data_IF_115628675505
#
_entry.id   IF_115628675505
#
_cell.length_a   1.000
_cell.length_b   1.000
_cell.length_c   1.000
_cell.angle_alpha   90.00
_cell.angle_beta   90.00
_cell.angle_gamma   90.00
#
_symmetry.space_group_name_H-M   'P 1'
#
loop_
_entity.id
_entity.type
_entity.pdbx_description
1 polymer ?
#
# COMPACT_ATOMS: atom_id res chain seq x y z
N UNK A 1 18.50 -3.49 43.16
CA UNK A 1 17.46 -2.40 42.40
C UNK A 1 17.05 -2.61 40.86
N UNK A 2 16.87 -3.14 40.63
CA UNK A 2 16.44 -3.71 39.16
C UNK A 2 15.27 -3.42 38.51
N UNK A 3 15.30 -2.67 37.56
CA UNK A 3 14.57 -1.83 37.09
C UNK A 3 13.49 -2.68 35.80
N UNK A 4 12.40 -3.67 36.28
CA UNK A 4 11.62 -3.93 34.79
C UNK A 4 10.90 -3.21 33.89
N UNK A 5 11.40 -3.43 32.86
CA UNK A 5 10.72 -2.67 31.76
C UNK A 5 9.41 -3.35 31.62
N UNK A 6 8.52 -2.50 31.82
CA UNK A 6 7.19 -2.86 31.28
C UNK A 6 7.41 -2.72 29.64
N UNK A 7 7.43 -3.70 29.03
CA UNK A 7 6.63 -3.96 27.76
C UNK A 7 5.50 -3.84 27.54
N UNK A 8 5.11 -2.17 26.85
CA UNK A 8 3.60 -1.86 26.86
C UNK A 8 3.35 -2.98 25.42
N UNK A 9 2.25 -4.34 25.68
CA UNK A 9 1.57 -4.91 25.21
C UNK A 9 0.75 -4.11 24.71
N UNK A 10 0.38 -4.75 23.14
CA UNK A 10 -0.49 -3.80 22.43
C UNK A 10 -1.96 -4.70 22.58
N UNK A 11 -2.93 -4.06 23.49
CA UNK A 11 -3.86 -4.50 23.79
C UNK A 11 -4.68 -5.42 22.90
N UNK A 12 -4.79 -6.99 22.80
CA UNK A 12 -5.47 -7.96 21.91
C UNK A 12 -6.63 -6.92 21.41
N UNK A 13 -6.70 -6.28 20.38
CA UNK A 13 -7.75 -5.66 19.07
C UNK A 13 -8.25 -7.27 18.80
N UNK A 14 -9.94 -6.72 19.14
CA UNK A 14 -11.06 -7.73 18.67
C UNK A 14 -10.80 -7.22 17.51
N UNK A 15 -10.32 -8.37 16.23
CA UNK A 15 -10.52 -8.12 14.92
C UNK A 15 -11.30 -8.25 14.32
N UNK A 16 -12.53 -7.78 13.40
CA UNK A 16 -13.87 -7.82 13.40
C UNK A 16 -13.63 -8.00 11.62
N UNK A 17 -14.06 -8.89 11.23
CA UNK A 17 -14.29 -8.91 9.62
C UNK A 17 -15.47 -8.33 9.21
N UNK A 18 -16.25 -7.49 8.66
CA UNK A 18 -17.04 -7.04 7.77
C UNK A 18 -17.37 -7.76 6.10
N UNK A 19 -18.12 -8.73 5.87
CA UNK A 19 -18.66 -8.95 4.38
C UNK A 19 -19.51 -7.67 3.72
N UNK A 20 -19.42 -6.78 3.36
CA UNK A 20 -20.17 -5.79 2.46
C UNK A 20 -20.80 -6.49 1.27
N UNK A 21 -20.78 -7.36 0.85
CA UNK A 21 -21.57 -7.95 -0.27
C UNK A 21 -22.75 -8.74 0.50
N UNK A 22 -22.83 -9.08 1.88
CA UNK A 22 -24.36 -9.60 2.70
C UNK A 22 -24.70 -8.43 3.74
N UNK A 23 -24.25 -7.51 3.67
CA UNK A 23 -24.62 -6.31 4.26
C UNK A 23 -24.90 -4.97 2.84
N UNK A 24 -25.70 -5.37 1.99
CA UNK A 24 -25.93 -3.97 1.12
C UNK A 24 -27.04 -3.14 1.33
N UNK A 25 -27.29 -1.80 1.81
CA UNK A 25 -25.89 -1.35 1.59
C UNK A 25 -25.18 -0.95 2.76
N UNK A 26 -23.95 -1.29 3.21
CA UNK A 26 -22.73 -1.37 4.22
C UNK A 26 -22.98 -0.13 5.26
N UNK A 27 -23.83 1.08 4.90
CA UNK A 27 -23.98 2.59 6.15
C UNK A 27 -24.80 2.06 7.00
N UNK A 28 -25.84 0.93 6.08
CA UNK A 28 -27.32 1.10 6.85
C UNK A 28 -27.11 -0.38 8.37
N UNK A 29 -25.95 -1.14 7.55
CA UNK A 29 -25.20 -2.33 9.02
C UNK A 29 -24.41 -1.89 9.74
N UNK A 30 -23.84 -1.04 8.89
CA UNK A 30 -22.67 -0.09 10.16
C UNK A 30 -23.50 0.43 11.24
N UNK A 31 -24.52 1.59 11.35
CA UNK A 31 -25.47 2.59 11.80
C UNK A 31 -26.32 1.35 12.88
N UNK A 32 -26.66 0.13 11.95
CA UNK A 32 -27.26 -0.48 13.11
C UNK A 32 -26.67 -0.98 13.97
N UNK A 33 -25.45 -1.47 14.12
CA UNK A 33 -24.60 -2.56 14.67
C UNK A 33 -23.86 -1.76 15.57
N UNK A 34 -23.33 -0.80 15.18
CA UNK A 34 -22.32 0.33 15.40
C UNK A 34 -22.49 1.94 16.47
N UNK A 35 -23.94 2.15 15.83
CA UNK A 35 -24.19 3.01 16.80
C UNK A 35 -24.43 3.45 18.07
N UNK A 36 -24.22 2.86 18.85
CA UNK A 36 -23.80 2.77 20.52
C UNK A 36 -22.68 2.59 20.73
N UNK A 37 -21.30 2.46 19.64
CA UNK A 37 -19.79 2.01 19.57
C UNK A 37 -19.40 2.61 18.57
N UNK A 38 -19.72 3.64 18.41
CA UNK A 38 -19.28 4.70 17.04
C UNK A 38 -17.46 4.02 17.17
N UNK A 39 -16.93 4.15 15.49
CA UNK A 39 -16.05 3.91 15.31
C UNK A 39 -15.04 5.57 15.49
N UNK A 40 -13.97 5.54 15.95
CA UNK A 40 -13.14 6.76 16.05
C UNK A 40 -12.63 7.21 14.74
N UNK A 41 -11.85 6.41 13.83
CA UNK A 41 -11.30 6.71 12.46
C UNK A 41 -11.84 5.87 11.46
N UNK A 42 -12.20 6.27 10.34
CA UNK A 42 -12.13 5.31 9.31
C UNK A 42 -11.16 5.80 8.73
N UNK A 43 -10.51 4.59 7.98
CA UNK A 43 -9.83 4.73 6.85
C UNK A 43 -10.19 4.20 5.47
N UNK A 44 -10.53 4.97 4.28
CA UNK A 44 -11.77 4.53 2.71
C UNK A 44 -10.52 4.51 2.22
N UNK A 45 -10.59 3.26 1.54
CA UNK A 45 -9.40 2.90 0.47
C UNK A 45 -9.91 2.65 -0.83
N UNK A 46 -11.36 2.90 -1.11
CA UNK A 46 -12.67 2.51 -1.99
C UNK A 46 -12.90 3.77 -2.47
N UNK A 47 -13.67 4.62 -1.47
CA UNK A 47 -14.03 6.27 -1.94
C UNK A 47 -15.30 6.17 -2.39
N UNK A 48 -16.31 5.11 -0.98
CA UNK A 48 -17.52 4.96 -1.19
C UNK A 48 -18.15 6.81 -0.78
N UNK A 49 -19.14 7.36 -1.78
CA UNK A 49 -19.31 8.50 -1.10
C UNK A 49 -20.67 8.18 -0.29
N UNK A 50 -21.60 7.57 -0.01
CA UNK A 50 -22.42 7.00 0.79
C UNK A 50 -21.72 6.70 2.04
N UNK A 51 -21.00 6.06 2.31
CA UNK A 51 -20.41 5.60 3.40
C UNK A 51 -19.73 6.78 4.07
N UNK A 52 -19.39 7.84 3.41
CA UNK A 52 -19.23 9.06 4.21
C UNK A 52 -19.90 10.20 4.65
N UNK A 53 -21.58 10.23 3.48
CA UNK A 53 -22.67 10.95 3.58
C UNK A 53 -23.53 10.58 4.86
N UNK A 54 -23.45 9.02 5.66
CA UNK A 54 -24.39 8.79 6.41
C UNK A 54 -22.85 8.12 7.39
N UNK A 55 -22.33 8.66 7.81
CA UNK A 55 -21.25 8.45 8.69
C UNK A 55 -21.53 8.62 10.16
N UNK A 56 -22.29 9.73 10.33
CA UNK A 56 -22.56 10.23 11.49
C UNK A 56 -23.39 9.67 12.29
N UNK A 57 -24.31 8.30 11.82
CA UNK A 57 -24.73 7.39 12.41
C UNK A 57 -23.34 6.26 13.18
N UNK A 58 -22.30 5.75 12.75
CA UNK A 58 -21.55 5.18 13.10
C UNK A 58 -19.62 5.91 13.28
N UNK A 59 -19.78 6.99 13.08
CA UNK A 59 -18.49 7.70 13.27
C UNK A 59 -18.42 8.96 14.22
N UNK A 60 -17.73 8.77 15.17
CA UNK A 60 -17.21 9.54 16.17
C UNK A 60 -17.39 11.33 15.51
N UNK A 61 -17.99 12.35 16.24
CA UNK A 61 -17.97 14.11 15.37
C UNK A 61 -16.45 14.13 15.39
N UNK A 62 -16.09 15.15 14.71
CA UNK A 62 -14.97 15.43 14.67
C UNK A 62 -15.11 16.73 15.96
N UNK A 63 -13.60 16.78 16.68
CA UNK A 63 -13.96 17.68 17.63
C UNK A 63 -12.22 18.85 17.66
N UNK A 64 -12.05 20.18 18.05
CA UNK A 64 -11.09 20.78 18.05
C UNK A 64 -10.00 19.92 18.13
N UNK A 65 -9.77 18.86 18.89
CA UNK A 65 -9.07 17.99 19.22
C UNK A 65 -8.51 16.62 18.13
N UNK A 66 -9.38 16.35 17.84
CA UNK A 66 -9.84 15.43 16.54
C UNK A 66 -10.47 15.99 15.39
N UNK A 67 -9.47 16.67 14.15
CA UNK A 67 -10.53 17.14 13.29
C UNK A 67 -10.86 16.24 12.25
N UNK A 68 -9.46 15.45 11.98
CA UNK A 68 -9.82 14.03 11.26
C UNK A 68 -10.30 12.81 11.31
N UNK A 69 -11.30 12.44 11.55
CA UNK A 69 -11.77 11.33 11.44
C UNK A 69 -12.33 10.31 10.27
N UNK A 70 -12.43 11.04 9.25
CA UNK A 70 -12.80 10.34 8.05
C UNK A 70 -11.57 10.37 6.89
N UNK A 71 -10.95 9.50 7.24
CA UNK A 71 -9.59 9.29 6.02
C UNK A 71 -9.66 8.99 4.67
N UNK A 72 -10.07 9.73 3.82
CA UNK A 72 -10.25 9.02 2.08
C UNK A 72 -8.48 8.91 1.49
N UNK A 73 -8.56 7.84 0.98
CA UNK A 73 -7.47 7.13 0.09
C UNK A 73 -7.64 7.06 -0.66
N UNK A 74 -8.68 6.16 -0.86
CA UNK A 74 -9.08 5.68 -2.44
C UNK A 74 -10.20 6.46 -3.61
N UNK A 75 -9.84 5.83 -4.73
CA UNK A 75 -10.75 6.24 -6.03
C UNK A 75 -11.05 5.18 -6.85
N UNK A 76 -11.19 4.15 -6.15
CA UNK A 76 -10.76 2.53 -7.10
C UNK A 76 -11.90 3.01 -8.00
N UNK A 77 -13.27 3.30 -7.79
CA UNK A 77 -14.19 3.41 -9.30
C UNK A 77 -14.12 4.76 -9.55
N UNK A 78 -12.99 5.32 -10.40
CA UNK A 78 -13.20 6.67 -10.72
C UNK A 78 -14.15 6.72 -12.03
N UNK A 79 -14.87 8.09 -11.96
CA UNK A 79 -16.09 8.30 -12.98
C UNK A 79 -15.66 8.25 -14.38
N UNK A 80 -16.05 7.68 -14.90
CA UNK A 80 -15.86 7.75 -16.77
C UNK A 80 -16.60 8.61 -17.49
N UNK A 81 -17.45 9.15 -16.93
CA UNK A 81 -17.96 10.12 -17.59
C UNK A 81 -17.08 11.60 -17.07
N UNK A 82 -17.66 12.55 -18.14
CA UNK A 82 -17.35 14.23 -17.80
C UNK A 82 -18.72 14.58 -16.91
N UNK A 83 -19.77 14.12 -16.73
CA UNK A 83 -20.79 14.13 -15.60
C UNK A 83 -20.59 14.08 -14.31
N UNK A 84 -20.16 12.60 -14.30
CA UNK A 84 -20.00 11.52 -12.83
C UNK A 84 -18.31 12.28 -12.86
N UNK A 85 -17.67 12.53 -13.37
CA UNK A 85 -15.86 13.55 -13.03
C UNK A 85 -16.90 14.77 -12.25
N UNK A 86 -17.73 15.63 -12.64
CA UNK A 86 -17.89 17.07 -12.47
C UNK A 86 -18.71 16.92 -10.64
N UNK A 87 -19.63 15.71 -10.96
CA UNK A 87 -20.49 15.20 -9.55
C UNK A 87 -19.38 15.17 -9.06
N UNK A 88 -18.68 14.36 -8.82
CA UNK A 88 -17.28 14.27 -8.29
C UNK A 88 -16.58 15.31 -6.99
N UNK A 89 -16.28 15.76 -8.38
CA UNK A 89 -15.20 17.49 -8.24
C UNK A 89 -16.15 18.07 -7.35
N UNK A 90 -17.81 18.54 -7.67
CA UNK A 90 -18.59 19.11 -6.52
C UNK A 90 -19.06 18.66 -5.18
N UNK A 91 -19.24 17.48 -5.69
CA UNK A 91 -19.14 16.74 -3.99
C UNK A 91 -17.92 16.85 -2.78
N UNK A 92 -17.15 16.79 -3.33
CA UNK A 92 -15.25 16.92 -2.80
C UNK A 92 -14.94 18.22 -2.38
N UNK A 93 -16.03 19.55 -3.49
CA UNK A 93 -16.00 21.02 -3.25
C UNK A 93 -16.93 21.13 -2.34
N UNK A 94 -18.40 20.52 -1.85
CA UNK A 94 -18.76 20.71 -1.02
C UNK A 94 -18.25 20.50 0.59
N UNK A 95 -17.79 19.49 0.19
CA UNK A 95 -17.28 18.48 1.55
C UNK A 95 -16.02 19.36 1.89
N UNK A 96 -15.20 19.90 1.45
CA UNK A 96 -14.15 20.93 1.77
C UNK A 96 -14.35 22.22 1.81
N UNK A 97 -15.27 22.83 1.26
CA UNK A 97 -15.49 24.41 1.36
C UNK A 97 -16.65 24.81 2.01
N UNK A 98 -18.09 23.66 2.82
CA UNK A 98 -18.82 23.62 3.05
C UNK A 98 -18.68 23.15 4.89
N UNK A 99 -19.04 24.14 5.58
CA UNK A 99 -19.10 23.39 7.11
C UNK A 99 -20.07 22.66 7.18
N UNK A 100 -20.18 21.76 7.91
CA UNK A 100 -21.08 20.63 8.62
C UNK A 100 -22.69 21.64 8.52
N UNK A 101 -22.65 22.32 8.89
CA UNK A 101 -23.82 23.32 9.12
C UNK A 101 -24.80 23.88 7.77
N UNK A 102 -23.81 24.00 6.98
CA UNK A 102 -24.20 24.42 5.30
C UNK A 102 -24.57 23.22 4.70
N UNK A 103 -24.87 22.31 5.09
CA UNK A 103 -25.05 21.21 4.76
C UNK A 103 -23.03 20.39 3.83
N UNK A 104 -22.09 20.57 4.48
CA UNK A 104 -20.75 20.34 3.60
C UNK A 104 -20.50 18.59 4.13
N UNK A 105 -21.72 17.95 5.06
CA UNK A 105 -21.64 16.82 5.57
C UNK A 105 -20.93 16.39 6.65
N UNK A 106 -21.12 15.24 6.89
CA UNK A 106 -20.62 14.63 8.49
C UNK A 106 -19.35 15.96 8.91
N UNK A 107 -18.99 16.14 8.42
CA UNK A 107 -17.22 16.94 9.09
C UNK A 107 -15.94 15.96 8.73
N UNK A 108 -14.86 16.13 9.06
CA UNK A 108 -13.94 15.51 9.70
C UNK A 108 -13.29 14.53 8.44
N UNK A 109 -13.41 15.02 7.31
CA UNK A 109 -12.99 14.14 6.14
C UNK A 109 -11.60 14.87 5.89
N UNK A 110 -10.97 14.10 5.25
CA UNK A 110 -9.76 14.18 4.45
C UNK A 110 -8.65 13.40 3.76
N UNK A 111 -8.81 14.22 2.68
CA UNK A 111 -8.66 13.43 1.23
C UNK A 111 -6.63 13.13 1.75
N UNK A 112 -6.02 11.72 1.74
CA UNK A 112 -4.93 11.53 1.99
C UNK A 112 -4.45 11.32 0.56
N UNK A 113 -3.54 12.25 -0.02
CA UNK A 113 -2.60 11.72 -1.02
C UNK A 113 -0.89 11.58 -0.78
N UNK A 114 -1.07 10.54 -0.62
CA UNK A 114 0.81 10.32 -0.25
C UNK A 114 2.06 10.40 -1.85
N UNK A 115 2.23 11.54 -2.31
CA UNK A 115 3.40 11.34 -3.38
C UNK A 115 4.88 10.39 -2.71
N UNK A 116 5.58 10.41 -3.55
CA UNK A 116 7.00 9.66 -3.70
C UNK A 116 7.41 10.72 -2.60
N UNK A 117 8.39 9.95 -1.82
CA UNK A 117 9.29 10.27 -0.42
C UNK A 117 10.52 9.45 0.22
N UNK A 118 11.76 10.08 -0.50
CA UNK A 118 12.46 9.55 0.43
C UNK A 118 12.35 9.20 1.98
N UNK A 119 11.96 9.84 2.61
CA UNK A 119 12.33 9.86 4.07
C UNK A 119 10.90 9.11 4.64
N UNK A 120 9.69 9.09 3.96
CA UNK A 120 8.56 8.18 4.56
C UNK A 120 8.61 6.39 3.99
N UNK A 121 9.70 6.52 2.31
CA UNK A 121 9.75 5.11 2.05
C UNK A 121 10.79 4.56 3.21
N UNK A 122 11.69 5.12 3.67
CA UNK A 122 12.84 5.24 4.44
C UNK A 122 12.46 4.74 5.98
N UNK A 123 11.33 5.24 6.17
CA UNK A 123 10.20 5.02 7.57
C UNK A 123 9.41 3.85 7.96
N UNK A 124 9.15 3.48 6.14
CA UNK A 124 8.52 2.21 5.86
C UNK A 124 9.47 1.42 6.07
N UNK A 125 10.68 1.41 5.24
CA UNK A 125 11.55 0.13 5.45
C UNK A 125 12.22 -0.09 6.97
N UNK A 126 12.03 0.64 7.89
CA UNK A 126 12.80 0.66 9.41
C UNK A 126 11.60 -0.20 9.85
N UNK A 127 10.16 0.06 9.68
CA UNK A 127 9.19 -0.66 10.34
C UNK A 127 9.02 -2.17 9.89
N UNK A 128 9.10 -2.36 8.88
CA UNK A 128 9.58 -3.93 8.35
C UNK A 128 10.59 -4.45 8.69
N UNK A 129 11.63 -3.78 8.81
CA UNK A 129 13.00 -4.41 9.76
C UNK A 129 13.23 -4.60 11.27
N UNK A 130 12.13 -3.48 11.86
CA UNK A 130 12.12 -3.89 12.90
C UNK A 130 11.22 -4.50 13.46
N UNK A 131 10.07 -5.71 12.23
CA UNK A 131 9.09 -6.52 12.66
C UNK A 131 7.57 -5.90 12.77
N UNK A 132 7.50 -4.52 12.81
CA UNK A 132 6.58 -4.08 13.10
C UNK A 132 5.49 -3.91 12.17
N UNK A 133 5.96 -3.70 11.01
CA UNK A 133 4.88 -4.09 9.45
C UNK A 133 5.27 -5.37 8.93
N UNK A 134 4.26 -5.87 8.74
CA UNK A 134 4.44 -7.25 7.40
C UNK A 134 4.12 -6.79 6.49
N UNK A 135 4.89 -7.08 5.36
CA UNK A 135 4.53 -7.00 3.91
C UNK A 135 3.53 -8.28 3.58
N UNK A 136 2.28 -8.39 3.13
CA UNK A 136 1.49 -9.46 2.72
C UNK A 136 1.74 -9.38 0.88
N UNK A 137 2.04 -10.46 0.66
CA UNK A 137 2.36 -10.70 -0.90
C UNK A 137 1.33 -12.13 -1.64
N UNK A 138 0.49 -11.19 -2.33
CA UNK A 138 -0.50 -12.45 -3.07
C UNK A 138 0.26 -13.25 -3.88
N UNK A 139 0.84 -12.90 -4.96
CA UNK A 139 1.41 -13.77 -5.58
C UNK A 139 2.68 -12.95 -6.18
N UNK A 140 3.86 -14.01 -6.56
CA UNK A 140 5.28 -13.38 -7.15
C UNK A 140 5.30 -13.86 -8.94
N UNK A 141 5.43 -13.75 -9.82
CA UNK A 141 5.62 -13.59 -10.85
C UNK A 141 7.19 -13.63 -11.62
N UNK A 142 7.58 -14.32 -12.81
CA UNK A 142 9.00 -13.90 -13.33
C UNK A 142 7.89 -12.83 -14.61
N UNK A 143 8.92 -12.34 -14.95
CA UNK A 143 8.80 -10.95 -16.16
C UNK A 143 8.06 -11.68 -17.25
N UNK A 144 8.19 -12.69 -17.31
CA UNK A 144 8.19 -13.53 -18.65
C UNK A 144 5.98 -13.83 -18.43
N UNK A 145 5.83 -13.97 -17.34
CA UNK A 145 4.12 -14.30 -17.02
C UNK A 145 3.71 -12.75 -16.26
N UNK A 146 4.72 -11.45 -16.49
CA UNK A 146 4.13 -9.80 -16.11
C UNK A 146 2.40 -9.76 -16.52
N UNK A 147 2.09 -10.54 -17.41
CA UNK A 147 0.24 -10.51 -18.32
C UNK A 147 -0.13 -10.83 -17.44
N UNK A 148 0.02 -12.30 -16.97
CA UNK A 148 -0.98 -13.21 -15.82
C UNK A 148 -0.91 -12.40 -14.84
N UNK A 149 0.06 -11.96 -13.89
CA UNK A 149 0.27 -11.26 -12.73
C UNK A 149 -0.52 -9.64 -13.09
N UNK A 150 -0.67 -8.91 -14.00
CA UNK A 150 -1.59 -8.22 -14.30
C UNK A 150 -3.06 -8.39 -14.11
N UNK A 151 -3.60 -9.53 -14.77
CA UNK A 151 -4.94 -10.53 -15.12
C UNK A 151 -4.94 -10.17 -13.59
N UNK A 152 -4.17 -11.43 -13.04
CA UNK A 152 -4.24 -11.13 -11.16
C UNK A 152 -5.04 -10.14 -10.86
N UNK A 153 -4.44 -9.44 -10.92
CA UNK A 153 -4.73 -7.59 -10.73
C UNK A 153 -5.66 -6.86 -10.83
N UNK A 154 -6.61 -7.42 -11.98
CA UNK A 154 -7.44 -6.99 -12.28
C UNK A 154 -9.02 -7.68 -12.00
N UNK A 155 -8.87 -8.96 -11.32
CA UNK A 155 -9.70 -9.80 -10.78
C UNK A 155 -10.04 -9.12 -9.39
N UNK A 156 -9.30 -8.01 -8.87
CA UNK A 156 -9.71 -6.97 -7.64
C UNK A 156 -9.58 -7.22 -6.68
N UNK A 157 -9.15 -8.47 -6.48
CA UNK A 157 -9.47 -10.17 -5.39
C UNK A 157 -8.00 -10.66 -4.94
N UNK A 158 -6.98 -9.58 -5.31
CA UNK A 158 -6.11 -9.57 -4.55
C UNK A 158 -5.45 -9.80 -2.98
N UNK A 159 -4.73 -10.72 -2.31
CA UNK A 159 -4.77 -10.68 -0.94
C UNK A 159 -3.47 -10.16 -0.68
N UNK A 160 -3.29 -8.89 -0.91
CA UNK A 160 -1.65 -8.64 -1.00
C UNK A 160 -1.21 -7.95 -2.14
N UNK A 161 0.22 -7.93 -1.54
CA UNK A 161 1.31 -7.11 -3.04
C UNK A 161 1.50 -8.26 -3.94
N UNK A 162 1.21 -8.04 -5.61
CA UNK A 162 1.69 -8.75 -6.63
C UNK A 162 3.03 -8.31 -6.70
N UNK A 163 3.80 -9.33 -7.12
CA UNK A 163 5.29 -8.21 -7.24
C UNK A 163 5.33 -9.70 -8.37
N UNK A 164 6.05 -8.75 -9.41
CA UNK A 164 6.89 -9.19 -11.00
C UNK A 164 8.66 -8.93 -10.69
N UNK A 165 9.37 -10.48 -11.03
CA UNK A 165 10.43 -10.06 -10.91
C UNK A 165 11.17 -9.97 -12.31
N UNK A 166 11.99 -9.30 -12.46
CA UNK A 166 12.67 -8.17 -13.45
C UNK A 166 14.22 -9.34 -14.20
N UNK A 167 14.43 -9.41 -12.70
CA UNK A 167 15.89 -10.22 -12.49
C UNK A 167 16.14 -10.99 -11.61
N UNK A 168 16.47 -12.17 -12.03
CA UNK A 168 17.22 -13.23 -11.02
C UNK A 168 18.39 -12.46 -10.54
N UNK A 169 18.63 -11.96 -8.99
CA UNK A 169 19.83 -11.62 -8.28
C UNK A 169 20.21 -13.01 -8.14
N UNK A 170 21.16 -13.29 -9.08
CA UNK A 170 22.29 -14.95 -9.08
C UNK A 170 22.51 -14.64 -7.78
N UNK A 171 21.94 -16.03 -7.57
CA UNK A 171 23.14 -16.10 -5.94
C UNK A 171 24.53 -16.33 -6.68
N UNK A 172 25.60 -15.75 -6.39
CA UNK A 172 26.93 -15.91 -6.74
C UNK A 172 27.31 -17.53 -6.94
N UNK A 173 26.59 -18.12 -8.41
CA UNK A 173 27.71 -19.59 -8.37
C UNK A 173 28.74 -19.04 -9.09
N UNK A 174 30.05 -19.24 -8.52
CA UNK A 174 31.02 -19.08 -9.64
C UNK A 174 31.32 -20.36 -10.56
N UNK A 175 30.65 -21.13 -11.64
CA UNK A 175 30.52 -21.47 -12.08
C UNK A 175 31.13 -21.28 -13.65
N UNK A 176 32.07 -21.19 -14.10
CA UNK A 176 32.72 -21.07 -15.31
C UNK A 176 31.96 -22.35 -16.36
N UNK A 177 31.40 -22.30 -17.08
CA UNK A 177 31.43 -23.24 -18.43
C UNK A 177 30.91 -22.52 -19.68
N UNK A 178 32.24 -22.37 -20.22
CA UNK A 178 32.46 -21.67 -21.63
C UNK A 178 31.73 -22.82 -22.54
N UNK A 179 30.95 -22.32 -23.23
CA UNK A 179 30.35 -22.26 -24.36
C UNK A 179 29.98 -21.29 -25.10
N UNK A 180 31.38 -21.31 -25.91
CA UNK A 180 31.23 -20.38 -27.44
C UNK A 180 30.62 -20.66 -28.53
N UNK A 181 29.90 -19.17 -28.65
CA UNK A 181 29.32 -18.96 -29.67
C UNK A 181 29.81 -17.40 -30.36
N UNK A 182 29.81 -17.09 -31.53
CA UNK A 182 30.89 -16.20 -32.05
C UNK A 182 30.21 -14.60 -31.94
N UNK A 183 30.80 -13.83 -31.83
CA UNK A 183 30.41 -12.71 -31.81
C UNK A 183 32.31 -11.85 -31.92
N UNK A 184 32.34 -10.89 -33.01
CA UNK A 184 33.40 -10.37 -33.58
C UNK A 184 34.32 -9.31 -32.64
N UNK A 185 35.33 -9.40 -32.84
CA UNK A 185 36.12 -8.99 -31.50
C UNK A 185 36.26 -7.53 -30.82
N UNK A 186 35.27 -6.36 -31.88
CA UNK A 186 35.35 -5.32 -31.28
C UNK A 186 34.49 -4.94 -30.61
N UNK A 187 32.92 -5.79 -30.81
CA UNK A 187 31.81 -5.40 -29.96
C UNK A 187 31.96 -6.34 -28.51
N UNK A 188 32.57 -7.20 -28.29
CA UNK A 188 32.97 -7.81 -26.88
C UNK A 188 33.99 -6.67 -25.89
N UNK A 189 34.56 -5.73 -26.87
CA UNK A 189 35.54 -4.82 -26.16
C UNK A 189 34.82 -4.02 -25.75
N UNK A 190 33.67 -3.20 -26.93
CA UNK A 190 32.91 -2.25 -26.24
C UNK A 190 31.64 -2.54 -25.19
N UNK A 191 31.07 -3.65 -25.26
CA UNK A 191 30.78 -4.24 -24.35
C UNK A 191 30.90 -4.12 -22.81
N UNK A 192 32.71 -5.15 -22.69
CA UNK A 192 33.28 -4.97 -21.72
C UNK A 192 33.66 -3.47 -21.17
N UNK A 193 33.97 -3.10 -21.80
CA UNK A 193 34.08 -1.23 -21.07
C UNK A 193 33.00 -0.54 -20.84
N UNK A 194 31.78 -0.70 -21.61
CA UNK A 194 30.72 -0.05 -20.92
C UNK A 194 30.07 -0.93 -19.78
N UNK A 195 30.25 -2.20 -19.01
CA UNK A 195 29.99 -2.97 -18.30
C UNK A 195 31.10 -2.73 -16.98
N UNK A 196 32.16 -2.32 -17.05
CA UNK A 196 32.92 -1.59 -16.06
C UNK A 196 32.63 -0.25 -15.91
N UNK A 197 32.42 0.44 -16.58
CA UNK A 197 32.16 2.02 -16.45
C UNK A 197 30.61 2.09 -16.05
N UNK A 198 29.99 1.22 -15.95
CA UNK A 198 28.69 1.12 -15.35
C UNK A 198 29.13 0.85 -13.70
N UNK A 199 29.50 -0.42 -13.60
CA UNK A 199 30.07 -1.23 -12.53
C UNK A 199 30.71 0.09 -11.84
N UNK A 200 31.74 1.17 -11.94
CA UNK A 200 32.40 1.66 -11.09
C UNK A 200 31.09 3.11 -10.82
N UNK A 201 30.44 3.27 -11.71
CA UNK A 201 29.32 4.23 -11.89
C UNK A 201 28.46 4.28 -10.45
N UNK A 202 27.82 2.44 -10.37
CA UNK A 202 26.44 2.02 -9.93
C UNK A 202 27.49 1.67 -7.98
N UNK A 203 28.85 1.45 -8.10
CA UNK A 203 29.86 1.27 -6.54
C UNK A 203 30.41 2.67 -6.00
N UNK A 204 29.76 3.53 -6.62
CA UNK A 204 29.88 5.41 -6.45
C UNK A 204 28.77 5.66 -5.88
N UNK A 205 27.49 4.78 -5.91
CA UNK A 205 26.29 5.42 -5.57
C UNK A 205 25.58 4.72 -4.70
N UNK A 206 26.23 3.45 -4.34
CA UNK A 206 25.90 2.76 -2.97
C UNK A 206 26.47 3.29 -1.93
N UNK A 207 25.62 3.49 -0.78
CA UNK A 207 25.86 4.00 0.43
C UNK A 207 26.42 2.86 1.12
N UNK A 208 27.91 2.52 1.86
CA UNK A 208 28.26 1.58 2.44
C UNK A 208 26.73 1.19 3.62
N UNK A 209 26.63 -0.50 3.18
CA UNK A 209 25.54 -0.86 4.31
C UNK A 209 24.70 -1.80 3.94
N UNK A 210 24.38 -1.64 2.88
CA UNK A 210 23.22 -2.72 1.99
C UNK A 210 23.24 -4.03 1.87
N UNK A 211 23.19 -5.30 2.43
CA UNK A 211 22.97 -6.88 1.90
C UNK A 211 21.37 -6.46 2.29
N UNK A 212 20.65 -7.03 1.23
CA UNK A 212 19.42 -7.57 1.32
C UNK A 212 19.56 -8.93 1.22
N UNK A 213 19.17 -9.74 2.05
CA UNK A 213 18.80 -11.35 1.90
C UNK A 213 17.59 -11.26 2.04
N UNK A 214 17.18 -12.49 0.58
CA UNK A 214 15.54 -12.34 0.63
C UNK A 214 15.29 -13.47 1.16
N UNK A 215 15.80 -14.04 1.91
CA UNK A 215 15.89 -15.57 2.80
C UNK A 215 14.92 -15.33 3.93
N UNK A 216 14.51 -14.11 4.49
CA UNK A 216 13.93 -13.69 5.66
C UNK A 216 12.15 -13.17 5.45
N UNK A 217 11.66 -13.37 4.31
CA UNK A 217 10.57 -13.13 3.91
C UNK A 217 9.73 -14.01 3.61
N UNK A 218 9.97 -15.39 3.34
CA UNK A 218 9.72 -16.85 3.40
C UNK A 218 9.87 -17.94 4.42
N UNK A 219 9.25 -17.41 5.15
CA UNK A 219 8.72 -18.28 6.50
C UNK A 219 7.29 -18.46 6.69
N UNK A 220 7.07 -19.83 6.19
CA UNK A 220 5.34 -20.26 6.70
C UNK A 220 3.74 -19.78 6.26
N UNK A 221 3.78 -20.09 5.06
CA UNK A 221 1.84 -20.97 5.09
C UNK A 221 2.28 -22.01 4.38
N UNK A 222 3.18 -22.93 4.53
CA UNK A 222 2.61 -24.74 4.26
C UNK A 222 1.87 -25.62 5.41
N UNK A 223 0.56 -25.30 5.26
CA UNK A 223 -0.69 -26.37 6.27
C UNK A 223 -1.50 -25.83 5.48
#
# INVERSE_FOLDING_TARGET
>A
MGKIKQKAGIRSSLLVTIDYTKHDPLHLYLASHYSTSPFDLILDTIGLQPLYDHSTSYLTRPTSGRQHTYLNIGMLYPPTTFFGFCRTALSLMRITLLSSFLGGGPGGYSLVRTGPSKTRIEKVRRLVEEGKLRVVVDSVWDMGDAMKAYERSMTKHAKGKIVVKIQEVGEGEEEEHCEEGSATGKEKNMSKSLMQENKARWSKRASPGVRFGLKDLVTETKK
#
